data_IF_781618998656
#
_entry.id   IF_781618998656
#
_cell.length_a   1.000
_cell.length_b   1.000
_cell.length_c   1.000
_cell.angle_alpha   90.00
_cell.angle_beta   90.00
_cell.angle_gamma   90.00
#
_symmetry.space_group_name_H-M   'P 1'
#
loop_
_entity.id
_entity.type
_entity.pdbx_description
1 polymer ?
#
# COMPACT_ATOMS: atom_id res chain seq x y z
N UNK A 1 -8.11 17.71 56.08
CA UNK A 1 -7.78 16.70 55.19
C UNK A 1 -8.83 16.15 54.43
N UNK A 2 -9.26 17.07 53.06
CA UNK A 2 -10.19 16.86 52.11
C UNK A 2 -9.41 15.95 51.70
N UNK A 3 -10.64 14.49 51.06
CA UNK A 3 -10.15 13.03 50.70
C UNK A 3 -10.78 13.38 48.77
N UNK A 4 -9.23 12.72 48.23
CA UNK A 4 -9.79 12.36 47.21
C UNK A 4 -10.29 11.72 45.67
N UNK A 5 -11.07 12.76 45.60
CA UNK A 5 -11.97 12.68 44.50
C UNK A 5 -11.64 13.00 43.36
N UNK A 6 -10.52 14.03 43.14
CA UNK A 6 -9.21 13.72 42.17
C UNK A 6 -8.72 12.47 41.28
N UNK A 7 -8.09 11.90 42.29
CA UNK A 7 -7.46 10.82 42.34
C UNK A 7 -8.04 9.91 41.45
N UNK A 8 -9.40 9.46 42.09
CA UNK A 8 -10.11 8.01 41.46
C UNK A 8 -10.78 8.37 40.68
N UNK A 9 -11.21 10.00 40.18
CA UNK A 9 -11.40 10.23 38.95
C UNK A 9 -10.15 9.99 37.27
N UNK A 10 -9.19 10.67 37.86
CA UNK A 10 -8.02 10.14 37.37
C UNK A 10 -7.65 8.39 37.22
N UNK A 11 -7.63 7.91 38.11
CA UNK A 11 -7.05 6.58 38.35
C UNK A 11 -8.47 5.63 37.08
N UNK A 12 -9.41 6.48 37.14
CA UNK A 12 -10.61 5.70 36.64
C UNK A 12 -10.04 6.11 35.04
N UNK A 13 -9.64 6.95 34.66
CA UNK A 13 -9.22 7.36 33.23
C UNK A 13 -8.28 6.66 32.78
N UNK A 14 -7.79 6.39 33.30
CA UNK A 14 -6.26 5.78 33.06
C UNK A 14 -6.68 4.29 32.90
N UNK A 15 -7.39 4.05 33.73
CA UNK A 15 -7.49 2.02 33.69
C UNK A 15 -8.41 1.85 31.91
N UNK A 16 -9.30 2.91 31.58
CA UNK A 16 -9.87 3.18 30.52
C UNK A 16 -8.92 3.55 29.22
N UNK A 17 -8.26 4.41 29.52
CA UNK A 17 -6.98 4.77 28.60
C UNK A 17 -6.21 3.28 28.67
N UNK A 18 -5.52 2.88 29.14
CA UNK A 18 -5.00 1.47 28.93
C UNK A 18 -5.82 0.32 28.38
N UNK A 19 -7.07 -0.15 28.72
CA UNK A 19 -7.59 -0.72 28.29
C UNK A 19 -7.72 -0.40 26.48
N UNK A 20 -7.71 0.84 25.92
CA UNK A 20 -7.53 0.98 25.13
C UNK A 20 -6.66 1.41 24.30
N UNK A 21 -5.77 1.88 24.85
CA UNK A 21 -4.63 1.66 24.17
C UNK A 21 -3.78 0.04 23.71
N UNK A 22 -4.17 -0.89 24.60
CA UNK A 22 -3.61 -2.28 24.39
C UNK A 22 -4.18 -3.05 23.54
N UNK A 23 -5.98 -2.47 23.03
CA UNK A 23 -6.22 -2.73 21.96
C UNK A 23 -6.13 -2.13 20.81
N UNK A 24 -6.13 -0.63 20.30
CA UNK A 24 -5.01 0.27 19.75
C UNK A 24 -3.88 -0.45 19.12
N UNK A 25 -2.74 -0.62 19.91
CA UNK A 25 -2.09 -1.40 19.71
C UNK A 25 -2.19 -2.55 18.85
N UNK A 26 -2.78 -3.51 19.37
CA UNK A 26 -2.97 -4.64 18.63
C UNK A 26 -3.61 -4.52 17.07
N UNK A 27 -4.31 -3.67 16.98
CA UNK A 27 -5.08 -3.58 15.75
C UNK A 27 -4.22 -2.68 14.85
N UNK A 28 -3.57 -2.11 15.42
CA UNK A 28 -2.30 -1.27 14.26
C UNK A 28 -1.40 -2.30 13.96
N UNK A 29 -0.85 -3.33 14.94
CA UNK A 29 -0.18 -3.98 14.77
C UNK A 29 -0.49 -5.39 13.71
N UNK A 30 -1.96 -5.45 13.90
CA UNK A 30 -2.80 -6.35 12.93
C UNK A 30 -2.90 -5.65 11.44
N UNK A 31 -3.17 -4.38 11.32
CA UNK A 31 -3.40 -3.46 10.48
C UNK A 31 -1.75 -3.25 9.46
N UNK A 32 -0.84 -2.79 10.24
CA UNK A 32 0.52 -3.07 9.21
C UNK A 32 1.00 -4.39 8.69
N UNK A 33 0.38 -5.29 9.75
CA UNK A 33 1.02 -6.50 8.97
C UNK A 33 -0.20 -7.06 7.55
N UNK A 34 -1.56 -7.19 7.61
CA UNK A 34 -1.98 -6.69 6.87
C UNK A 34 -1.55 -6.02 5.27
N UNK A 35 -1.03 -4.32 5.67
CA UNK A 35 -0.68 -3.77 4.45
C UNK A 35 0.45 -4.13 3.63
N UNK A 36 0.87 -5.05 4.51
CA UNK A 36 2.63 -5.31 4.68
C UNK A 36 2.39 -6.32 3.34
N UNK A 37 1.32 -7.62 3.86
CA UNK A 37 0.92 -8.25 3.00
C UNK A 37 0.35 -8.12 1.73
N UNK A 38 -0.45 -7.09 1.28
CA UNK A 38 -1.24 -6.72 0.33
C UNK A 38 -0.30 -5.74 -0.59
N UNK A 39 0.74 -4.93 0.04
CA UNK A 39 2.27 -4.80 -0.74
C UNK A 39 2.41 -6.05 -1.01
N UNK A 40 3.26 -6.89 -0.87
CA UNK A 40 4.04 -7.75 -1.44
C UNK A 40 2.63 -8.93 -2.20
N UNK A 41 1.44 -8.60 -1.76
CA UNK A 41 0.92 -9.72 -3.37
C UNK A 41 1.14 -8.62 -4.17
N UNK A 42 0.81 -7.13 -4.00
CA UNK A 42 0.90 -6.30 -5.09
C UNK A 42 2.09 -6.52 -5.91
N UNK A 43 3.34 -6.85 -5.35
CA UNK A 43 4.50 -6.58 -5.84
C UNK A 43 4.79 -7.74 -7.26
N UNK A 44 3.91 -9.19 -6.37
CA UNK A 44 4.09 -10.10 -6.43
C UNK A 44 2.96 -10.12 -8.08
N UNK A 45 2.27 -9.45 -7.99
CA UNK A 45 1.14 -9.27 -8.76
C UNK A 45 1.92 -8.64 -10.33
N UNK A 46 2.54 -7.36 -9.46
CA UNK A 46 3.10 -6.73 -11.25
C UNK A 46 4.51 -7.69 -11.61
N UNK A 47 5.16 -8.23 -10.94
CA UNK A 47 6.10 -9.23 -11.26
C UNK A 47 5.84 -10.12 -12.28
N UNK A 48 4.28 -10.41 -11.87
CA UNK A 48 3.73 -11.36 -13.11
C UNK A 48 3.45 -10.85 -14.93
N UNK A 49 4.53 -10.91 -15.69
CA UNK A 49 3.85 -9.96 -17.22
C UNK A 49 2.46 -10.07 -17.51
N UNK A 50 2.13 -11.13 -17.50
CA UNK A 50 0.76 -11.44 -17.63
C UNK A 50 -0.42 -10.48 -17.08
N UNK A 51 0.26 -10.42 -15.53
CA UNK A 51 -1.39 -9.74 -14.81
C UNK A 51 -1.21 -8.07 -15.04
N UNK A 52 0.22 -8.12 -15.40
CA UNK A 52 0.67 -6.43 -15.81
C UNK A 52 0.12 -6.29 -16.82
N UNK A 53 -0.08 -7.11 -18.23
CA UNK A 53 -0.79 -7.22 -19.31
C UNK A 53 -2.13 -7.15 -19.42
N UNK A 54 -2.67 -7.15 -18.11
CA UNK A 54 -3.90 -7.15 -17.96
C UNK A 54 -4.69 -6.05 -17.21
N UNK A 55 -3.83 -5.50 -16.32
CA UNK A 55 -4.01 -4.20 -15.68
C UNK A 55 -3.37 -2.77 -16.87
N UNK A 56 -2.36 -3.05 -17.53
CA UNK A 56 -1.98 -2.19 -18.41
C UNK A 56 -2.75 -2.41 -20.00
N UNK A 57 -3.45 -3.58 -19.96
CA UNK A 57 -4.61 -3.57 -20.89
C UNK A 57 -5.35 -2.05 -20.84
N UNK A 58 -5.73 -1.11 -19.36
CA UNK A 58 -6.25 -0.35 -19.83
C UNK A 58 -5.38 0.83 -20.41
N UNK A 59 -4.39 1.06 -20.25
CA UNK A 59 -3.45 1.56 -20.81
C UNK A 59 -3.80 1.44 -22.68
N UNK A 60 -3.63 0.24 -22.98
CA UNK A 60 -4.26 0.09 -24.61
C UNK A 60 -5.39 0.37 -25.11
N UNK A 61 -6.31 1.33 -24.07
CA UNK A 61 -7.29 2.04 -24.48
C UNK A 61 -6.96 3.66 -24.12
N UNK A 62 -5.95 3.82 -23.99
CA UNK A 62 -4.91 5.26 -23.88
C UNK A 62 -4.73 5.90 -24.77
N UNK A 63 -4.62 5.12 -26.32
CA UNK A 63 -4.09 5.28 -27.53
C UNK A 63 -2.43 5.60 -27.61
N UNK A 64 -1.80 4.81 -28.87
CA UNK A 64 -0.50 5.13 -29.01
C UNK A 64 0.91 4.06 -28.52
N UNK A 65 0.80 3.10 -28.59
CA UNK A 65 2.12 2.24 -27.85
C UNK A 65 3.08 3.56 -28.10
N UNK A 66 4.29 4.24 -28.09
CA UNK A 66 5.29 4.29 -28.42
C UNK A 66 6.09 3.77 -29.68
N UNK A 67 5.78 3.95 -30.68
CA UNK A 67 6.71 3.60 -31.93
C UNK A 67 7.53 3.48 -31.65
N UNK A 68 8.69 2.17 -31.56
CA UNK A 68 10.13 2.40 -31.81
C UNK A 68 10.24 3.14 -33.03
N UNK A 69 10.00 4.07 -33.64
CA UNK A 69 10.35 4.78 -34.60
C UNK A 69 11.41 5.68 -34.88
N UNK A 70 12.39 5.49 -34.10
CA UNK A 70 13.85 6.27 -34.24
C UNK A 70 14.81 5.46 -34.47
N UNK A 71 15.07 4.05 -35.35
CA UNK A 71 15.79 4.11 -36.48
C UNK A 71 15.36 4.34 -37.76
N UNK A 72 15.23 5.31 -38.97
CA UNK A 72 15.74 5.34 -39.92
C UNK A 72 17.08 5.05 -40.32
N UNK A 73 17.64 4.12 -40.40
CA UNK A 73 18.84 4.20 -41.20
C UNK A 73 19.11 2.44 -41.70
N UNK A 74 19.58 2.92 -43.11
CA UNK A 74 20.16 1.20 -43.16
C UNK A 74 18.96 0.35 -44.04
N UNK A 75 18.10 0.84 -45.26
CA UNK A 75 18.17 -0.26 -46.35
C UNK A 75 18.82 0.79 -47.64
N UNK A 76 20.07 0.48 -47.56
CA UNK A 76 20.50 1.61 -48.91
C UNK A 76 21.96 0.38 -49.12
N UNK A 77 21.30 -0.87 -49.21
CA UNK A 77 22.70 -2.17 -50.40
C UNK A 77 22.28 -2.79 -51.10
N UNK A 78 21.73 -2.09 -51.85
CA UNK A 78 21.16 -3.07 -53.34
C UNK A 78 22.01 -2.39 -54.38
N UNK A 79 22.67 -3.53 -54.81
CA UNK A 79 23.68 -4.16 -56.07
C UNK A 79 24.14 -2.72 -57.08
#
# INVERSE_FOLDING_TARGET
>A
MEPNARTEAENRYEDLFLRFTNRVEKAIGFVLLVLLLALVLSQLLLQHPQIRYLMVKVERLEGNPYSAALTPVMKENED
#
